data_IF_989575704424
#
_entry.id   IF_989575704424
#
_cell.length_a   1.000
_cell.length_b   1.000
_cell.length_c   1.000
_cell.angle_alpha   90.00
_cell.angle_beta   90.00
_cell.angle_gamma   90.00
#
_symmetry.space_group_name_H-M   'P 1'
#
loop_
_entity.id
_entity.type
_entity.pdbx_description
1 polymer ?
#
# COMPACT_ATOMS: atom_id res chain seq x y z
N UNK A 1 -13.24 17.69 -18.20
CA UNK A 1 -13.78 16.12 -18.05
C UNK A 1 -15.12 15.74 -18.93
N UNK A 2 -16.01 16.29 -18.36
CA UNK A 2 -17.63 16.53 -19.41
C UNK A 2 -17.13 15.94 -20.49
N UNK A 3 -16.76 16.54 -21.22
CA UNK A 3 -16.41 16.72 -23.11
C UNK A 3 -15.79 15.47 -23.12
N UNK A 4 -14.47 15.02 -22.55
CA UNK A 4 -14.30 13.76 -22.38
C UNK A 4 -14.43 12.55 -22.50
N UNK A 5 -15.26 12.90 -21.36
CA UNK A 5 -16.42 11.16 -21.07
C UNK A 5 -17.65 11.25 -21.81
N UNK A 6 -18.20 12.44 -22.28
CA UNK A 6 -19.36 11.96 -23.46
C UNK A 6 -18.78 11.59 -24.70
N UNK A 7 -17.53 11.18 -25.17
CA UNK A 7 -16.83 10.89 -26.31
C UNK A 7 -16.49 9.39 -25.82
N UNK A 8 -16.37 8.50 -24.49
CA UNK A 8 -16.17 7.62 -24.40
C UNK A 8 -17.56 6.79 -24.67
N UNK A 9 -17.87 6.04 -25.49
CA UNK A 9 -18.82 5.08 -25.81
C UNK A 9 -18.83 3.59 -25.33
N UNK A 10 -19.86 2.77 -25.43
CA UNK A 10 -19.34 1.03 -25.03
C UNK A 10 -19.01 1.25 -23.62
N UNK A 11 -19.71 2.15 -22.85
CA UNK A 11 -19.49 1.74 -21.11
C UNK A 11 -19.91 0.43 -20.28
N UNK A 12 -19.18 -0.40 -20.04
CA UNK A 12 -19.42 -1.50 -19.12
C UNK A 12 -19.00 -1.55 -17.81
N UNK A 13 -19.83 -1.84 -16.93
CA UNK A 13 -19.16 -2.04 -15.52
C UNK A 13 -18.06 -2.84 -15.08
N UNK A 14 -16.83 -2.64 -14.73
CA UNK A 14 -16.23 -3.77 -14.47
C UNK A 14 -16.58 -4.91 -13.08
N UNK A 15 -17.39 -5.71 -12.78
CA UNK A 15 -17.32 -6.22 -11.70
C UNK A 15 -16.42 -7.34 -11.36
N UNK A 16 -16.64 -7.72 -10.19
CA UNK A 16 -15.53 -8.25 -9.32
C UNK A 16 -14.37 -7.59 -9.21
N UNK A 17 -13.94 -6.44 -9.12
CA UNK A 17 -12.92 -6.47 -9.55
C UNK A 17 -11.95 -6.25 -8.21
N UNK A 18 -10.75 -6.08 -7.35
CA UNK A 18 -9.91 -6.44 -6.29
C UNK A 18 -9.87 -5.17 -5.38
N UNK A 19 -10.08 -4.00 -6.16
CA UNK A 19 -10.21 -2.77 -5.86
C UNK A 19 -11.30 -2.86 -4.50
N UNK A 20 -10.84 -2.08 -3.36
CA UNK A 20 -11.16 -2.29 -1.63
C UNK A 20 -11.53 -0.79 -1.64
N UNK A 21 -11.51 0.44 -2.23
CA UNK A 21 -11.31 1.84 -2.21
C UNK A 21 -12.84 2.47 -1.79
N UNK A 22 -13.57 1.69 -2.58
CA UNK A 22 -14.97 2.12 -3.12
C UNK A 22 -14.96 2.81 -4.18
N UNK A 23 -13.77 2.79 -5.59
CA UNK A 23 -14.20 4.05 -6.89
C UNK A 23 -14.99 2.55 -7.68
N UNK A 24 -15.63 3.32 -8.80
CA UNK A 24 -16.65 2.47 -9.72
C UNK A 24 -15.73 2.50 -10.84
N UNK A 25 -15.69 1.02 -11.71
CA UNK A 25 -15.18 1.01 -12.68
C UNK A 25 -15.65 1.04 -14.00
N UNK A 26 -15.28 1.35 -15.21
CA UNK A 26 -15.93 1.15 -16.16
C UNK A 26 -15.29 0.53 -17.26
N UNK A 27 -15.35 -0.36 -18.38
CA UNK A 27 -14.38 -0.42 -19.72
C UNK A 27 -15.27 0.38 -20.65
N UNK A 28 -14.55 1.10 -21.61
CA UNK A 28 -15.18 1.84 -22.51
C UNK A 28 -14.40 1.91 -23.27
N UNK A 29 -15.14 2.43 -24.68
CA UNK A 29 -14.02 3.42 -26.03
C UNK A 29 -14.07 4.69 -26.03
N UNK A 30 -12.46 4.96 -25.93
CA UNK A 30 -12.27 6.58 -26.26
C UNK A 30 -11.55 6.37 -27.50
N UNK A 31 -11.65 7.37 -28.84
CA UNK A 31 -11.78 7.34 -29.86
C UNK A 31 -11.26 6.53 -30.80
N UNK A 32 -11.75 5.15 -30.81
CA UNK A 32 -11.26 3.76 -31.09
C UNK A 32 -10.60 2.91 -29.93
N UNK A 33 -9.95 3.38 -29.12
CA UNK A 33 -9.05 2.93 -28.14
C UNK A 33 -9.92 2.68 -26.79
N UNK A 34 -9.78 1.26 -26.60
CA UNK A 34 -9.51 0.89 -25.26
C UNK A 34 -9.43 1.57 -24.13
N UNK A 35 -10.34 1.62 -22.88
CA UNK A 35 -10.19 2.66 -21.71
C UNK A 35 -10.84 1.79 -21.22
N UNK A 36 -10.07 2.16 -19.25
CA UNK A 36 -10.92 2.22 -18.28
C UNK A 36 -11.48 3.47 -17.82
N UNK A 37 -12.32 4.15 -17.08
CA UNK A 37 -12.92 4.99 -16.54
C UNK A 37 -13.07 4.50 -15.06
N UNK A 38 -12.22 5.33 -14.32
CA UNK A 38 -11.93 5.25 -12.59
C UNK A 38 -13.26 6.15 -12.05
N UNK A 39 -14.19 5.91 -11.35
CA UNK A 39 -14.63 7.27 -10.96
C UNK A 39 -15.12 6.93 -9.53
N UNK A 40 -14.61 7.93 -8.65
CA UNK A 40 -14.00 8.14 -6.99
C UNK A 40 -15.25 9.27 -6.38
N UNK A 41 -15.48 8.82 -5.68
CA UNK A 41 -16.80 9.58 -4.77
C UNK A 41 -15.59 9.95 -3.30
N UNK A 42 -15.18 11.19 -3.29
CA UNK A 42 -14.20 11.56 -2.59
C UNK A 42 -15.03 11.35 -0.83
N UNK A 43 -15.88 11.52 -0.82
CA UNK A 43 -16.53 10.81 0.65
C UNK A 43 -16.83 9.06 1.01
N UNK A 44 -16.50 8.53 0.03
CA UNK A 44 -16.79 7.43 -0.37
C UNK A 44 -15.52 6.38 -0.38
N UNK A 45 -14.26 7.40 -1.03
CA UNK A 45 -12.99 6.37 -1.05
C UNK A 45 -12.41 6.09 0.19
N UNK A 46 -11.70 5.16 0.53
CA UNK A 46 -10.87 5.39 1.45
C UNK A 46 -9.30 5.29 1.21
N UNK A 47 -8.88 5.44 0.34
CA UNK A 47 -7.51 5.80 0.14
C UNK A 47 -7.51 7.70 -0.10
N UNK A 48 -8.66 8.55 -0.56
CA UNK A 48 -8.82 9.68 -0.26
C UNK A 48 -8.89 9.95 1.10
N UNK A 49 -9.78 9.63 1.80
CA UNK A 49 -10.29 9.61 3.34
C UNK A 49 -8.85 9.33 4.57
N UNK A 50 -8.08 8.31 4.14
CA UNK A 50 -7.45 7.66 5.02
C UNK A 50 -5.70 8.75 4.69
N UNK A 51 -5.58 8.87 3.62
CA UNK A 51 -4.53 9.37 2.80
C UNK A 51 -4.61 10.90 2.80
N UNK A 52 -5.57 11.53 3.78
CA UNK A 52 -5.85 13.01 3.90
C UNK A 52 -6.18 13.81 2.57
N UNK A 53 -6.14 12.95 1.06
CA UNK A 53 -6.06 14.07 0.06
C UNK A 53 -7.64 14.18 -0.43
N UNK A 54 -8.16 15.61 -0.13
CA UNK A 54 -9.29 15.96 -0.93
C UNK A 54 -9.39 16.11 -2.43
N UNK A 55 -7.80 16.86 -2.86
CA UNK A 55 -7.95 16.84 -4.17
C UNK A 55 -7.63 16.02 -5.24
N UNK A 56 -7.89 14.81 -4.86
CA UNK A 56 -7.09 13.84 -5.68
C UNK A 56 -5.42 13.89 -6.01
N UNK A 57 -4.55 13.20 -5.48
CA UNK A 57 -3.36 13.41 -5.69
C UNK A 57 -2.64 12.54 -7.23
N UNK A 58 -3.51 11.42 -7.34
CA UNK A 58 -3.06 10.96 -8.88
C UNK A 58 -3.82 12.13 -9.82
N UNK A 59 -4.25 12.57 -10.04
CA UNK A 59 -4.99 14.12 -10.91
C UNK A 59 -3.88 14.78 -10.80
N UNK A 60 -3.63 15.71 -9.40
CA UNK A 60 -1.90 15.74 -9.54
C UNK A 60 -1.04 15.71 -10.13
N UNK A 61 -0.91 14.81 -10.04
CA UNK A 61 0.63 14.03 -10.02
C UNK A 61 0.42 14.08 -11.82
N UNK A 62 -0.67 13.75 -12.14
CA UNK A 62 -0.71 13.64 -13.93
C UNK A 62 -0.57 14.91 -14.07
N UNK A 63 -1.41 15.73 -13.93
CA UNK A 63 -1.63 17.21 -14.31
C UNK A 63 -0.65 17.97 -14.18
N UNK A 64 0.61 18.26 -13.38
CA UNK A 64 1.99 18.41 -13.20
C UNK A 64 2.60 17.86 -14.07
N UNK A 65 2.35 16.84 -14.93
CA UNK A 65 3.54 16.21 -15.74
C UNK A 65 4.36 15.27 -14.97
N UNK A 66 4.34 14.92 -14.12
CA UNK A 66 5.15 13.92 -12.83
C UNK A 66 5.27 12.63 -13.38
N UNK A 67 4.21 12.12 -13.73
CA UNK A 67 3.79 10.78 -14.24
C UNK A 67 4.80 10.84 -16.05
N UNK A 68 4.48 11.43 -16.38
CA UNK A 68 5.61 11.66 -17.86
C UNK A 68 6.94 11.61 -17.51
N UNK A 69 7.12 11.95 -16.57
CA UNK A 69 8.77 11.87 -16.15
C UNK A 69 9.56 10.41 -15.43
N UNK A 70 8.35 9.48 -15.45
CA UNK A 70 8.82 8.52 -15.08
C UNK A 70 10.03 7.69 -15.82
N UNK A 71 10.70 6.92 -15.08
CA UNK A 71 11.87 6.89 -16.19
C UNK A 71 11.56 5.63 -17.03
N UNK A 72 12.73 5.41 -18.53
CA UNK A 72 12.27 4.60 -19.18
C UNK A 72 12.16 2.94 -18.86
N UNK A 73 11.33 2.40 -19.50
CA UNK A 73 10.97 0.89 -18.57
C UNK A 73 9.67 0.93 -17.74
N UNK A 74 9.41 2.23 -17.45
CA UNK A 74 8.05 2.27 -16.45
C UNK A 74 7.20 3.39 -16.92
N UNK A 75 6.40 2.97 -16.49
CA UNK A 75 5.11 4.33 -16.82
C UNK A 75 4.15 4.31 -16.27
N UNK A 76 2.95 4.97 -16.49
CA UNK A 76 1.52 5.04 -16.16
C UNK A 76 0.41 4.53 -17.56
N UNK A 77 -0.75 4.34 -16.75
CA UNK A 77 -1.76 4.32 -17.60
C UNK A 77 -2.84 5.35 -17.86
N UNK A 78 -2.80 6.40 -17.47
CA UNK A 78 -3.64 7.78 -17.34
C UNK A 78 -3.76 8.70 -18.29
N UNK A 79 -4.74 8.45 -19.17
CA UNK A 79 -5.30 9.67 -20.19
C UNK A 79 -5.80 10.96 -19.75
N UNK A 80 -6.25 11.22 -18.57
CA UNK A 80 -6.90 11.79 -18.53
C UNK A 80 -7.29 11.91 -17.07
N UNK A 81 -7.57 13.17 -16.08
CA UNK A 81 -7.99 13.08 -14.80
C UNK A 81 -8.94 14.27 -14.35
N UNK A 82 -9.55 14.30 -13.55
CA UNK A 82 -10.00 15.56 -13.25
C UNK A 82 -11.61 15.59 -12.36
N UNK A 83 -12.39 16.69 -12.19
CA UNK A 83 -13.83 16.53 -11.60
C UNK A 83 -15.00 16.74 -12.06
N UNK A 84 -15.89 16.05 -12.21
CA UNK A 84 -16.70 16.34 -12.67
C UNK A 84 -18.04 15.88 -11.76
N UNK A 85 -18.72 16.98 -11.98
CA UNK A 85 -20.15 16.86 -10.55
C UNK A 85 -19.70 16.02 -8.98
N UNK A 86 -19.08 16.97 -8.70
CA UNK A 86 -18.23 16.34 -7.47
C UNK A 86 -17.14 15.46 -7.22
N UNK A 87 -17.28 14.35 -8.23
CA UNK A 87 -16.33 13.26 -8.53
C UNK A 87 -14.85 13.56 -9.10
N UNK A 88 -14.10 12.22 -8.42
CA UNK A 88 -13.23 12.44 -9.03
C UNK A 88 -13.26 11.35 -10.18
N UNK A 89 -12.77 11.80 -11.56
CA UNK A 89 -12.50 10.32 -12.64
C UNK A 89 -11.53 10.60 -13.59
N UNK A 90 -10.63 9.50 -13.38
CA UNK A 90 -9.41 8.87 -14.15
C UNK A 90 -9.91 8.14 -15.82
N UNK A 91 -8.97 8.48 -16.61
CA UNK A 91 -9.35 7.86 -17.44
C UNK A 91 -7.79 7.37 -18.13
N UNK A 92 -8.00 6.07 -18.03
CA UNK A 92 -6.63 4.98 -18.11
C UNK A 92 -7.01 4.64 -19.61
N UNK A 93 -5.81 3.83 -20.05
CA UNK A 93 -5.42 3.10 -21.56
C UNK A 93 -5.87 1.45 -20.46
N UNK A 94 -6.80 1.18 -21.48
CA UNK A 94 -7.07 -0.70 -20.93
C UNK A 94 -5.67 -1.61 -21.17
N UNK A 95 -5.17 -1.80 -19.76
CA UNK A 95 -3.86 -2.70 -19.83
C UNK A 95 -4.24 -3.99 -20.91
N UNK A 96 -5.47 -4.63 -20.40
CA UNK A 96 -6.19 -6.19 -20.12
C UNK A 96 -5.08 -6.90 -19.41
N UNK A 97 -5.09 -8.03 -20.55
CA UNK A 97 -4.30 -8.79 -19.50
C UNK A 97 -2.84 -8.69 -18.52
N UNK A 98 -2.27 -7.52 -19.09
CA UNK A 98 -0.65 -6.76 -18.66
C UNK A 98 -0.97 -6.45 -17.17
N UNK A 99 -2.23 -6.51 -17.15
CA UNK A 99 -2.47 -5.93 -15.12
C UNK A 99 -2.24 -7.27 -14.30
N UNK A 100 -1.70 -7.50 -13.25
CA UNK A 100 -1.17 -8.57 -12.29
C UNK A 100 -2.31 -8.47 -11.63
N UNK A 101 -2.71 -9.62 -11.12
CA UNK A 101 -3.70 -10.45 -10.39
C UNK A 101 -3.58 -11.00 -9.13
N UNK A 102 -4.38 -11.26 -8.12
CA UNK A 102 -4.26 -11.93 -7.03
C UNK A 102 -4.02 -13.93 -7.49
N UNK A 103 -4.85 -14.15 -8.84
CA UNK A 103 -4.68 -15.41 -9.20
C UNK A 103 -3.73 -15.40 -10.12
N UNK A 104 -2.97 -14.67 -10.21
CA UNK A 104 -1.72 -14.89 -11.25
C UNK A 104 -0.11 -15.37 -10.74
N UNK A 105 0.58 -16.24 -10.63
CA UNK A 105 1.93 -16.11 -10.06
C UNK A 105 3.09 -15.66 -10.95
N UNK A 106 3.63 -15.29 -9.69
CA UNK A 106 5.20 -13.94 -10.87
C UNK A 106 6.17 -14.22 -10.74
N UNK A 107 6.57 -14.96 -11.49
CA UNK A 107 8.11 -15.77 -11.85
C UNK A 107 9.53 -14.83 -11.26
N UNK A 108 10.89 -15.10 -10.77
CA UNK A 108 11.70 -14.63 -10.67
C UNK A 108 12.31 -13.68 -11.76
N UNK A 109 11.78 -13.58 -12.99
CA UNK A 109 12.11 -12.48 -13.65
C UNK A 109 11.21 -11.61 -13.86
N UNK A 110 9.86 -11.40 -13.48
CA UNK A 110 8.61 -10.46 -13.85
C UNK A 110 9.53 -10.34 -12.18
N UNK A 111 9.77 -11.01 -10.96
CA UNK A 111 9.70 -10.11 -9.77
C UNK A 111 11.02 -8.94 -10.06
N UNK A 112 12.09 -9.51 -10.59
CA UNK A 112 13.34 -8.74 -11.07
C UNK A 112 12.22 -7.52 -11.80
N UNK A 113 11.65 -7.10 -12.70
CA UNK A 113 11.27 -6.84 -13.75
C UNK A 113 10.42 -5.44 -12.71
N UNK A 114 9.28 -6.29 -11.59
CA UNK A 114 9.18 -5.00 -11.27
C UNK A 114 10.03 -3.93 -9.96
N UNK A 115 10.69 -5.00 -9.44
CA UNK A 115 11.84 -4.00 -8.58
C UNK A 115 12.40 -2.81 -8.88
N UNK A 116 13.46 -3.72 -10.42
CA UNK A 116 14.42 -2.96 -11.15
C UNK A 116 13.03 -1.38 -11.43
N UNK A 117 11.98 -1.82 -11.76
CA UNK A 117 11.15 -0.30 -12.21
C UNK A 117 11.29 0.36 -11.02
N UNK A 118 10.51 -0.15 -9.88
CA UNK A 118 10.43 0.85 -8.41
C UNK A 118 11.44 1.42 -8.42
N UNK A 119 12.77 0.54 -8.07
CA UNK A 119 13.74 1.36 -8.04
C UNK A 119 14.63 2.41 -9.20
N UNK A 120 14.54 2.12 -10.33
CA UNK A 120 14.08 3.23 -11.34
C UNK A 120 13.67 4.46 -11.15
N UNK A 121 12.16 4.44 -10.53
CA UNK A 121 11.12 5.17 -10.22
C UNK A 121 12.03 5.92 -9.00
N UNK A 122 12.28 5.33 -7.56
CA UNK A 122 12.92 5.67 -6.87
C UNK A 122 14.20 6.65 -6.93
N UNK A 123 15.18 5.95 -7.61
CA UNK A 123 16.25 6.80 -8.24
C UNK A 123 16.06 7.76 -8.79
N UNK A 124 15.25 8.26 -10.26
CA UNK A 124 14.61 9.52 -10.62
C UNK A 124 14.38 10.45 -9.90
N UNK A 125 13.59 9.84 -8.81
CA UNK A 125 13.12 11.26 -7.57
C UNK A 125 13.63 11.35 -6.25
N UNK A 126 15.27 10.89 -6.22
CA UNK A 126 15.74 10.83 -5.11
C UNK A 126 15.97 12.33 -4.72
N UNK A 127 15.96 12.57 -3.17
CA UNK A 127 16.13 13.75 -2.75
C UNK A 127 14.91 14.98 -3.36
N UNK A 128 14.33 14.62 -4.39
CA UNK A 128 13.90 15.61 -5.04
C UNK A 128 12.29 15.00 -5.09
N UNK A 129 11.69 14.59 -4.11
CA UNK A 129 10.10 13.70 -4.48
C UNK A 129 9.34 14.57 -4.68
N UNK A 130 7.99 14.93 -6.00
CA UNK A 130 7.52 15.84 -6.36
C UNK A 130 6.63 16.67 -5.14
N UNK A 131 5.99 17.96 -5.11
CA UNK A 131 5.01 18.46 -3.73
C UNK A 131 3.53 17.45 -3.95
N UNK A 132 2.81 17.68 -2.74
CA UNK A 132 1.74 17.20 -2.88
C UNK A 132 1.54 16.01 -3.04
N UNK A 133 2.38 15.12 -2.09
CA UNK A 133 2.46 14.02 -1.94
C UNK A 133 2.07 13.25 -0.48
N UNK A 134 1.29 11.96 -0.22
CA UNK A 134 1.02 11.86 1.12
C UNK A 134 2.63 12.05 2.23
N UNK A 135 1.83 12.51 3.68
CA UNK A 135 2.99 12.81 4.26
C UNK A 135 3.37 11.39 4.93
N UNK A 136 4.36 11.24 5.15
CA UNK A 136 5.07 10.05 6.00
C UNK A 136 4.17 9.15 7.15
N UNK A 137 3.94 10.37 8.15
CA UNK A 137 3.50 9.87 9.31
C UNK A 137 1.96 9.50 8.83
N UNK A 138 1.25 9.97 8.14
CA UNK A 138 -0.48 9.60 7.58
C UNK A 138 0.25 8.19 6.60
N UNK A 139 1.10 8.07 6.04
CA UNK A 139 1.26 6.56 5.34
C UNK A 139 1.74 5.79 6.00
N UNK A 140 2.31 6.16 7.28
CA UNK A 140 2.58 5.28 8.15
C UNK A 140 1.22 4.38 8.96
N UNK A 141 0.56 4.98 9.34
CA UNK A 141 -0.61 5.07 10.07
C UNK A 141 -1.89 4.88 9.97
N UNK A 142 -1.78 4.31 8.43
CA UNK A 142 -3.05 4.48 7.39
C UNK A 142 -3.76 3.71 7.84
N UNK A 143 -3.35 2.35 8.81
CA UNK A 143 -4.41 1.24 9.14
C UNK A 143 -4.55 1.22 10.84
N UNK A 144 -3.60 2.61 11.37
CA UNK A 144 -3.42 2.58 12.79
C UNK A 144 -5.40 2.35 13.50
N UNK A 145 -5.62 2.15 14.46
CA UNK A 145 -7.05 1.74 15.49
C UNK A 145 -7.61 3.32 15.04
N UNK A 146 -6.88 4.28 15.70
CA UNK A 146 -7.12 5.68 15.98
C UNK A 146 -7.60 6.61 14.85
N UNK A 147 -6.83 6.23 13.90
CA UNK A 147 -6.89 6.96 12.07
C UNK A 147 -8.54 6.20 11.07
N UNK A 148 -8.59 5.22 11.87
CA UNK A 148 -9.70 4.65 11.35
C UNK A 148 -11.03 4.85 12.19
N UNK A 149 -10.67 5.34 13.24
CA UNK A 149 -12.28 5.24 14.38
C UNK A 149 -13.18 6.49 13.65
N UNK A 150 -13.25 7.22 13.25
CA UNK A 150 -13.98 8.30 12.69
C UNK A 150 -14.79 7.79 11.55
N UNK A 151 -14.08 6.48 11.02
CA UNK A 151 -14.66 5.75 9.86
C UNK A 151 -15.94 4.57 9.72
N UNK A 152 -15.66 4.35 11.23
CA UNK A 152 -15.96 3.19 11.96
C UNK A 152 -17.63 2.96 11.53
N UNK A 153 -17.75 1.78 10.99
CA UNK A 153 -19.24 1.60 10.04
C UNK A 153 -19.35 1.80 8.87
N UNK A 154 -18.63 2.50 8.86
CA UNK A 154 -18.91 3.25 6.81
C UNK A 154 -18.09 2.25 5.85
N UNK A 155 -17.16 1.18 6.62
CA UNK A 155 -16.69 0.74 5.14
C UNK A 155 -16.41 -0.99 5.51
N UNK A 156 -16.76 -1.84 5.03
CA UNK A 156 -16.68 -3.40 5.59
C UNK A 156 -15.16 -3.92 6.15
N UNK A 157 -14.25 -3.04 5.11
CA UNK A 157 -12.81 -3.04 5.28
C UNK A 157 -12.61 -2.21 6.57
N UNK A 158 -12.87 -1.56 7.25
CA UNK A 158 -12.77 -1.01 8.67
C UNK A 158 -13.03 -2.16 9.49
N UNK A 159 -14.05 -2.30 9.58
CA UNK A 159 -14.17 -3.76 10.36
C UNK A 159 -13.28 -4.59 11.10
N UNK A 160 -13.23 -5.70 9.38
CA UNK A 160 -11.83 -6.13 9.00
C UNK A 160 -10.61 -6.20 9.55
N UNK A 161 -10.39 -4.63 9.45
CA UNK A 161 -9.19 -4.14 10.17
C UNK A 161 -9.16 -4.24 11.66
N UNK A 162 -9.92 -3.42 11.74
CA UNK A 162 -10.48 -3.81 13.31
C UNK A 162 -10.16 -5.14 14.15
N UNK A 163 -10.90 -6.40 13.71
CA UNK A 163 -11.06 -7.46 14.12
C UNK A 163 -9.42 -8.50 13.91
N UNK A 164 -8.87 -7.75 13.04
CA UNK A 164 -7.37 -8.19 12.39
C UNK A 164 -6.47 -7.48 13.67
N UNK A 165 -6.55 -6.28 13.93
CA UNK A 165 -5.56 -5.83 15.22
C UNK A 165 -6.19 -6.43 16.52
N UNK A 166 -7.40 -6.76 16.90
CA UNK A 166 -7.54 -7.44 18.22
C UNK A 166 -6.61 -9.25 17.58
N UNK A 167 -7.33 -9.94 16.61
CA UNK A 167 -6.06 -11.32 16.51
C UNK A 167 -5.29 -10.75 16.70
N UNK A 168 -3.96 -9.55 16.13
CA UNK A 168 -2.93 -9.47 16.32
C UNK A 168 -2.60 -9.60 17.99
N UNK A 169 -2.75 -8.78 18.43
CA UNK A 169 -2.90 -8.88 19.60
C UNK A 169 -2.80 -10.05 20.98
N UNK A 170 -3.71 -10.96 20.41
CA UNK A 170 -4.06 -12.45 20.70
C UNK A 170 -2.50 -13.32 20.45
N UNK A 171 -2.31 -13.40 19.14
CA UNK A 171 -1.47 -13.85 18.26
C UNK A 171 0.31 -13.94 17.94
N UNK A 172 0.09 -12.55 18.44
CA UNK A 172 1.75 -12.32 18.43
C UNK A 172 2.30 -11.77 19.62
N UNK A 173 3.83 -12.54 19.87
CA UNK A 173 4.06 -11.77 21.08
C UNK A 173 3.75 -10.39 21.94
N UNK A 174 3.70 -10.32 22.96
CA UNK A 174 3.48 -9.15 24.02
C UNK A 174 4.22 -7.84 23.43
N UNK A 175 5.44 -8.06 23.35
CA UNK A 175 6.72 -6.99 22.92
C UNK A 175 6.54 -6.63 22.04
N UNK A 176 6.54 -7.69 20.56
CA UNK A 176 6.28 -7.18 19.46
C UNK A 176 4.63 -6.34 19.03
N UNK A 177 3.96 -6.64 19.91
CA UNK A 177 2.80 -6.07 19.78
C UNK A 177 2.67 -4.79 20.47
N UNK A 178 2.98 -4.48 21.56
CA UNK A 178 3.12 -3.79 21.98
C UNK A 178 4.10 -2.39 21.19
N UNK A 179 5.17 -2.84 20.81
CA UNK A 179 5.82 -1.97 19.42
C UNK A 179 5.29 -1.49 18.58
N UNK A 180 4.47 -2.38 18.15
CA UNK A 180 3.42 -2.52 16.78
C UNK A 180 2.54 -0.80 17.10
N UNK A 181 1.97 -1.49 18.14
CA UNK A 181 0.16 -0.34 18.73
C UNK A 181 1.39 0.50 18.90
N UNK A 182 2.45 0.72 19.56
CA UNK A 182 3.08 2.02 20.13
C UNK A 182 3.45 2.97 18.87
N UNK A 183 4.08 2.33 18.37
CA UNK A 183 4.41 2.80 16.86
C UNK A 183 3.26 3.69 15.86
N UNK A 184 2.10 2.89 15.86
CA UNK A 184 0.50 3.22 15.19
C UNK A 184 0.25 4.21 16.19
N UNK A 185 0.15 4.65 17.19
CA UNK A 185 -0.10 5.97 18.34
C UNK A 185 0.54 6.66 18.45
N UNK A 186 1.98 6.88 18.09
CA UNK A 186 2.92 7.70 17.74
C UNK A 186 3.84 7.49 16.87
N UNK A 187 4.03 7.98 16.07
CA UNK A 187 4.93 7.20 14.85
C UNK A 187 6.16 7.85 14.67
N UNK A 188 6.44 9.29 15.32
CA UNK A 188 7.39 10.55 15.37
C UNK A 188 8.97 9.58 15.54
N UNK A 189 8.98 8.58 16.22
CA UNK A 189 10.10 7.79 16.24
C UNK A 189 10.73 7.29 15.07
N UNK A 190 9.74 6.80 14.53
CA UNK A 190 9.60 5.18 13.33
C UNK A 190 9.47 6.99 12.39
N UNK A 191 8.89 7.89 11.85
CA UNK A 191 9.20 8.79 11.17
C UNK A 191 10.48 9.49 10.89
N UNK A 192 11.13 9.90 12.00
CA UNK A 192 12.42 10.27 11.98
C UNK A 192 13.14 9.12 11.80
N UNK A 193 13.59 7.94 12.04
CA UNK A 193 14.20 6.89 11.49
C UNK A 193 14.06 6.60 9.74
N UNK A 194 13.02 6.45 9.52
CA UNK A 194 12.75 6.34 8.35
C UNK A 194 13.12 7.85 7.13
N UNK A 195 12.77 8.94 7.58
CA UNK A 195 13.12 9.86 7.47
C UNK A 195 14.79 10.27 7.13
N UNK A 196 15.52 9.60 7.71
CA UNK A 196 17.18 9.73 7.17
C UNK A 196 17.37 9.08 5.84
N UNK A 197 16.95 8.28 5.38
CA UNK A 197 16.96 8.46 3.93
C UNK A 197 16.76 9.25 3.50
N UNK A 198 17.47 9.48 1.74
CA UNK A 198 16.82 10.13 0.69
C UNK A 198 15.41 10.43 0.33
N UNK A 199 14.29 11.06 0.49
CA UNK A 199 13.78 10.89 -0.13
C UNK A 199 12.87 10.76 -1.06
N UNK A 200 12.32 9.89 -1.41
CA UNK A 200 12.27 9.74 -3.13
C UNK A 200 10.11 9.78 -3.26
N UNK A 201 10.16 9.37 -4.85
CA UNK A 201 8.59 9.20 -5.00
C UNK A 201 8.06 7.94 -4.75
N UNK A 202 7.57 7.75 -3.37
CA UNK A 202 7.04 5.99 -3.18
C UNK A 202 5.75 6.19 -4.17
N UNK A 203 5.39 5.19 -4.49
CA UNK A 203 3.79 4.81 -5.82
C UNK A 203 3.16 5.06 -3.89
N UNK A 204 3.29 4.47 -3.13
CA UNK A 204 2.85 4.37 -1.60
C UNK A 204 1.81 3.03 -1.67
N UNK A 205 1.19 2.71 -2.60
CA UNK A 205 0.59 1.17 -2.83
C UNK A 205 0.71 0.26 -4.04
N UNK A 206 2.06 0.12 -3.75
CA UNK A 206 3.28 -0.86 -4.63
C UNK A 206 2.83 -2.68 -4.22
N UNK A 207 0.80 -3.06 -5.19
CA UNK A 207 0.12 -4.39 -4.86
C UNK A 207 0.52 -4.48 -6.45
N UNK A 208 0.51 -5.98 -6.15
CA UNK A 208 0.00 -6.68 -7.60
C UNK A 208 -0.95 -5.99 -8.74
N UNK A 209 -2.29 -5.63 -7.88
CA UNK A 209 -3.37 -5.47 -8.38
C UNK A 209 -3.20 -3.70 -9.05
N UNK A 210 -2.14 -3.24 -8.37
CA UNK A 210 -1.55 -1.99 -8.58
C UNK A 210 -0.34 -1.56 -10.15
N UNK A 211 -0.28 -2.86 -10.38
CA UNK A 211 1.03 -2.99 -11.54
C UNK A 211 0.26 -3.89 -12.70
N UNK A 212 0.82 -3.33 -13.79
CA UNK A 212 1.01 -4.07 -14.87
C UNK A 212 2.26 -4.82 -15.70
N UNK A 213 2.48 -5.40 -16.44
CA UNK A 213 3.91 -6.06 -16.83
C UNK A 213 3.36 -6.02 -18.42
N UNK A 214 3.80 -4.84 -18.83
CA UNK A 214 3.97 -4.85 -20.83
C UNK A 214 4.93 -5.24 -21.47
N UNK A 215 4.77 -5.54 -22.42
CA UNK A 215 6.48 -6.06 -23.16
C UNK A 215 7.19 -5.17 -23.08
N UNK A 216 6.85 -3.58 -22.93
CA UNK A 216 8.04 -2.52 -22.92
C UNK A 216 8.23 -1.89 -21.41
N UNK A 217 7.24 -1.79 -20.14
CA UNK A 217 7.71 -1.43 -19.95
C UNK A 217 6.92 -2.12 -17.84
N UNK A 218 7.28 -1.62 -16.80
CA UNK A 218 6.40 -1.68 -15.87
C UNK A 218 5.43 -0.59 -15.40
N UNK A 219 4.05 -0.68 -16.02
CA UNK A 219 2.88 0.27 -15.69
C UNK A 219 2.68 0.19 -14.24
N UNK A 220 2.60 1.32 -13.54
CA UNK A 220 2.36 1.68 -12.04
C UNK A 220 0.62 2.54 -12.29
N UNK A 221 -0.35 1.57 -11.24
CA UNK A 221 -1.44 2.17 -11.49
C UNK A 221 -2.07 2.60 -9.95
N UNK A 222 -2.90 3.59 -10.22
CA UNK A 222 -3.58 4.01 -8.55
C UNK A 222 -2.41 4.75 -7.79
N UNK A 223 -2.06 5.96 -8.18
CA UNK A 223 -1.17 6.86 -7.61
C UNK A 223 -1.87 7.52 -6.48
N UNK A 224 -3.11 7.01 -5.78
CA UNK A 224 -3.52 7.67 -5.02
C UNK A 224 -2.83 8.28 -3.73
N UNK A 225 -2.00 7.03 -2.93
CA UNK A 225 -1.32 6.80 -2.11
C UNK A 225 0.41 7.19 -1.98
N UNK A 226 0.27 7.88 -3.37
CA UNK A 226 1.84 8.43 -3.47
C UNK A 226 2.68 8.99 -2.46
N UNK A 227 3.30 9.14 -1.88
CA UNK A 227 4.54 9.39 -0.84
C UNK A 227 5.97 9.47 -0.94
N UNK A 228 5.92 11.28 -0.06
CA UNK A 228 7.73 11.20 -0.03
C UNK A 228 8.16 10.53 1.03
N UNK A 229 8.88 9.30 0.77
CA UNK A 229 9.83 8.39 1.66
C UNK A 229 10.95 7.93 1.53
N UNK A 230 11.42 6.81 2.33
CA UNK A 230 12.27 6.05 1.62
C UNK A 230 12.06 4.97 0.33
N UNK A 231 12.83 4.66 -0.38
CA UNK A 231 12.57 3.51 -1.43
C UNK A 231 12.16 2.19 -0.88
N UNK A 232 12.63 1.61 0.28
CA UNK A 232 12.45 0.61 0.91
C UNK A 232 10.34 0.13 1.15
N UNK A 233 10.01 1.67 1.50
CA UNK A 233 8.60 1.18 1.69
C UNK A 233 7.92 0.69 0.66
N UNK A 234 7.69 1.36 -0.43
CA UNK A 234 7.03 -0.03 -1.50
C UNK A 234 7.43 -1.52 -1.70
N UNK A 235 9.24 -1.41 -1.99
CA UNK A 235 9.61 -2.66 -1.62
C UNK A 235 9.37 -3.72 -0.52
N UNK A 236 8.97 -3.30 0.41
CA UNK A 236 8.77 -4.23 1.69
C UNK A 236 7.37 -4.22 1.77
N UNK A 237 6.33 -3.04 0.99
CA UNK A 237 5.14 -3.21 1.15
C UNK A 237 4.48 -4.22 0.02
N UNK A 238 5.33 -4.48 -0.91
CA UNK A 238 5.05 -5.41 -2.01
C UNK A 238 5.44 -6.64 -1.39
N UNK A 239 6.69 -7.04 -0.33
CA UNK A 239 7.14 -8.17 -0.15
C UNK A 239 6.11 -8.66 1.11
N UNK A 240 5.39 -7.86 1.81
CA UNK A 240 4.28 -8.43 2.78
C UNK A 240 3.35 -8.81 2.05
N UNK A 241 2.71 -7.69 0.94
CA UNK A 241 1.45 -8.24 0.40
C UNK A 241 1.45 -9.20 -0.31
N UNK A 242 2.52 -9.51 -1.08
CA UNK A 242 2.97 -10.07 -2.10
C UNK A 242 3.55 -11.42 -2.33
N UNK A 243 4.44 -11.23 -1.41
CA UNK A 243 5.32 -12.78 -1.80
C UNK A 243 5.09 -13.97 -2.00
N UNK A 244 3.83 -14.24 -1.09
CA UNK A 244 2.84 -15.53 -1.44
C UNK A 244 2.86 -15.67 -2.85
N UNK A 245 2.48 -14.63 -3.77
CA UNK A 245 2.40 -14.82 -4.92
C UNK A 245 3.06 -15.63 -5.75
N UNK A 246 4.47 -15.11 -4.98
CA UNK A 246 5.96 -15.09 -6.27
C UNK A 246 6.52 -16.55 -6.46
N UNK A 247 7.06 -17.46 -7.28
CA UNK A 247 7.91 -18.60 -7.30
C UNK A 247 9.40 -18.10 -6.72
N UNK A 248 9.15 -17.82 -5.64
CA UNK A 248 10.91 -17.80 -4.56
C UNK A 248 9.86 -17.96 -3.39
N UNK A 249 11.18 -18.55 -2.55
CA UNK A 249 10.68 -18.31 -1.22
C UNK A 249 10.50 -17.00 -0.17
N UNK A 250 10.18 -16.55 0.57
CA UNK A 250 9.31 -15.35 1.26
C UNK A 250 11.04 -14.33 1.30
N UNK A 251 12.06 -15.35 1.87
CA UNK A 251 13.65 -14.54 2.35
C UNK A 251 14.32 -13.94 1.23
N UNK A 252 14.07 -14.80 -0.18
CA UNK A 252 14.65 -14.67 -1.33
C UNK A 252 14.20 -13.37 -2.05
N UNK A 253 12.56 -13.22 -2.00
CA UNK A 253 12.01 -11.88 -1.89
C UNK A 253 12.34 -10.49 -1.40
N UNK A 254 12.37 -10.98 0.03
CA UNK A 254 12.89 -9.69 0.60
C UNK A 254 14.65 -9.55 0.94
N UNK A 255 14.98 -10.60 0.15
CA UNK A 255 16.54 -10.13 -0.37
C UNK A 255 16.44 -9.63 -1.55
N UNK A 256 15.85 -9.90 -2.35
CA UNK A 256 15.71 -9.12 -4.09
C UNK A 256 15.12 -8.07 -3.61
N UNK A 257 14.04 -7.62 -2.38
CA UNK A 257 13.58 -5.71 -2.17
C UNK A 257 15.13 -5.41 -1.63
N UNK A 258 15.35 -5.93 -0.70
CA UNK A 258 16.57 -4.73 -0.07
C UNK A 258 17.87 -4.79 -1.04
N UNK A 259 18.32 -5.51 -2.06
CA UNK A 259 19.12 -5.29 -2.89
C UNK A 259 18.49 -4.49 -4.03
N UNK A 260 17.37 -4.14 -4.08
CA UNK A 260 16.88 -3.54 -5.33
C UNK A 260 16.93 -1.79 -4.36
N UNK A 261 16.87 -1.53 -3.10
CA UNK A 261 16.64 -0.07 -2.24
C UNK A 261 18.12 0.05 -2.14
N UNK A 262 19.34 -0.65 -2.01
CA UNK A 262 20.43 -0.55 -1.37
C UNK A 262 20.90 0.83 -1.94
N UNK A 263 21.15 1.12 -2.56
CA UNK A 263 21.64 2.81 -3.17
C UNK A 263 21.30 3.77 -2.60
N UNK A 264 19.95 3.86 -1.69
CA UNK A 264 19.57 4.55 -1.52
C UNK A 264 18.86 4.77 0.09
N UNK A 265 19.17 3.22 0.37
CA UNK A 265 18.63 2.95 2.02
C UNK A 265 19.97 1.82 2.83
N UNK A 266 19.94 2.47 3.79
CA UNK A 266 20.81 1.86 4.60
C UNK A 266 20.51 0.85 5.38
N UNK A 267 21.25 0.13 6.51
CA UNK A 267 20.75 -1.13 7.07
C UNK A 267 19.30 -0.64 8.25
N UNK A 268 19.74 0.80 9.06
CA UNK A 268 18.86 1.30 10.20
C UNK A 268 17.13 1.85 9.63
N UNK A 269 17.36 2.02 8.41
CA UNK A 269 16.12 2.65 8.03
C UNK A 269 15.99 1.22 7.19
N UNK A 270 16.56 0.23 6.45
CA UNK A 270 15.85 -1.03 6.23
C UNK A 270 14.98 -1.56 7.23
N UNK A 271 15.79 -1.99 8.52
CA UNK A 271 15.29 -2.26 9.42
C UNK A 271 14.21 -1.66 10.16
N UNK A 272 13.84 -0.73 9.73
CA UNK A 272 12.79 0.35 10.28
C UNK A 272 11.91 0.23 9.28
N UNK A 273 11.99 0.01 8.03
CA UNK A 273 10.82 -0.35 7.25
C UNK A 273 10.55 -1.97 7.19
N UNK A 274 11.09 -3.35 7.73
CA UNK A 274 10.85 -3.99 7.84
C UNK A 274 9.71 -4.29 8.64
N UNK A 275 10.19 -3.81 10.12
CA UNK A 275 9.34 -3.36 11.35
C UNK A 275 8.00 -2.63 10.81
N UNK A 276 7.77 -1.66 10.90
CA UNK A 276 7.05 -0.85 9.62
C UNK A 276 6.22 -2.31 8.60
N UNK A 277 6.58 -3.39 8.45
CA UNK A 277 5.87 -3.98 7.54
C UNK A 277 4.48 -4.48 8.92
N UNK A 278 4.45 -5.27 9.77
CA UNK A 278 3.82 -5.47 10.55
C UNK A 278 2.94 -4.30 11.29
N UNK A 279 3.18 -2.97 11.50
CA UNK A 279 2.48 -1.65 11.17
C UNK A 279 1.54 -1.26 10.26
N UNK A 280 1.78 -1.75 8.87
CA UNK A 280 1.11 -2.20 7.17
C UNK A 280 -0.04 -3.06 7.57
N UNK A 281 0.70 -4.08 7.77
CA UNK A 281 0.12 -5.32 7.43
C UNK A 281 -0.47 -6.25 8.95
N UNK A 282 0.03 -6.48 9.82
CA UNK A 282 -0.12 -7.14 10.77
C UNK A 282 -1.50 -7.36 11.08
N UNK A 283 -2.34 -6.58 10.99
CA UNK A 283 -3.57 -7.09 10.94
C UNK A 283 -4.55 -8.02 9.94
N UNK A 284 -4.27 -7.68 8.64
CA UNK A 284 -4.52 -8.32 7.46
C UNK A 284 -4.05 -10.18 8.10
N UNK A 285 -2.75 -9.92 8.08
CA UNK A 285 -1.74 -11.71 8.49
C UNK A 285 -2.41 -12.08 9.67
N UNK A 286 -3.00 -11.38 10.87
CA UNK A 286 -3.52 -12.05 12.03
C UNK A 286 -4.64 -12.48 11.37
N UNK A 287 -5.88 -11.93 11.20
CA UNK A 287 -7.32 -12.04 10.68
C UNK A 287 -7.22 -13.10 9.94
N UNK A 288 -6.12 -13.53 8.88
CA UNK A 288 -6.99 -14.30 7.69
C UNK A 288 -5.89 -15.33 8.54
N UNK A 289 -5.13 -15.75 9.80
CA UNK A 289 -4.56 -16.59 10.84
C UNK A 289 -5.26 -17.31 11.55
N UNK A 290 -6.29 -16.09 11.79
CA UNK A 290 -7.41 -16.48 12.87
C UNK A 290 -8.68 -17.51 12.55
N UNK A 291 -9.34 -16.44 11.35
CA UNK A 291 -10.54 -16.49 10.49
C UNK A 291 -10.30 -17.13 9.17
N UNK A 292 -9.62 -17.73 8.21
CA UNK A 292 -10.10 -18.27 7.04
C UNK A 292 -10.30 -18.80 6.99
N UNK A 293 -11.68 -19.71 6.38
CA UNK A 293 -12.63 -20.64 6.22
C UNK A 293 -11.79 -22.08 5.86
N UNK A 294 -10.69 -22.16 4.90
CA UNK A 294 -9.81 -22.83 4.86
C UNK A 294 -8.78 -23.21 6.10
N UNK A 295 -8.61 -24.52 6.66
CA UNK A 295 -7.84 -24.29 7.07
C UNK A 295 -6.38 -24.67 6.58
N UNK A 296 -6.14 -25.06 5.55
CA UNK A 296 -4.44 -25.02 4.70
C UNK A 296 -4.49 -23.17 4.86
N UNK A 297 -5.23 -22.83 4.16
CA UNK A 297 -4.50 -21.44 4.33
C UNK A 297 -4.46 -20.57 5.47
N UNK A 298 -5.35 -20.97 6.66
CA UNK A 298 -5.49 -20.23 7.91
C UNK A 298 -4.07 -20.65 8.35
N UNK A 299 -3.58 -21.89 8.03
CA UNK A 299 -2.45 -22.62 8.94
C UNK A 299 -1.03 -21.67 7.85
N UNK A 300 -1.34 -21.35 6.27
CA UNK A 300 -0.26 -20.39 5.63
C UNK A 300 -0.33 -19.06 6.16
N UNK A 301 -1.19 -18.25 6.45
CA UNK A 301 -1.24 -17.47 6.64
C UNK A 301 -0.78 -17.63 8.54
N UNK A 302 -0.33 -18.19 9.63
CA UNK A 302 -0.03 -17.68 10.72
C UNK A 302 1.49 -18.23 10.69
N UNK A 303 1.93 -18.93 9.64
CA UNK A 303 3.42 -19.45 9.15
C UNK A 303 3.97 -18.01 8.69
N UNK A 304 3.12 -17.15 7.49
CA UNK A 304 3.64 -15.87 7.66
C UNK A 304 3.72 -14.82 8.47
N UNK A 305 2.56 -14.57 9.18
CA UNK A 305 2.72 -14.38 10.29
C UNK A 305 3.81 -14.37 11.49
N UNK A 306 4.24 -15.40 11.51
CA UNK A 306 4.72 -16.05 12.27
C UNK A 306 6.73 -15.81 12.28
N UNK A 307 6.89 -15.52 10.89
CA UNK A 307 7.89 -15.54 9.96
C UNK A 307 7.98 -13.68 9.83
N UNK A 308 7.05 -12.80 9.75
CA UNK A 308 7.24 -11.64 9.85
C UNK A 308 7.39 -10.99 10.96
N UNK A 309 6.81 -11.55 11.88
CA UNK A 309 7.02 -11.54 13.34
C UNK A 309 8.40 -11.14 13.79
N UNK A 310 9.27 -12.90 13.43
CA UNK A 310 10.53 -12.70 13.63
C UNK A 310 11.75 -12.16 12.90
N UNK A 311 11.17 -11.23 11.61
CA UNK A 311 11.90 -10.53 10.96
C UNK A 311 11.72 -9.33 11.75
N UNK A 312 10.54 -8.61 12.56
CA UNK A 312 10.45 -7.28 13.26
C UNK A 312 11.23 -7.50 14.34
N UNK A 313 11.30 -8.28 15.05
CA UNK A 313 11.86 -8.84 16.43
C UNK A 313 13.25 -8.44 15.98
N UNK A 314 13.61 -9.07 15.07
CA UNK A 314 15.00 -9.09 15.13
C UNK A 314 15.39 -7.64 14.32
N UNK A 315 14.76 -7.29 13.40
CA UNK A 315 15.32 -5.59 13.36
C UNK A 315 14.88 -4.54 14.22
N UNK A 316 14.21 -4.85 15.64
CA UNK A 316 14.18 -3.89 16.57
C UNK A 316 15.06 -3.91 17.42
N UNK A 317 15.99 -6.10 17.68
CA UNK A 317 16.67 -6.07 18.69
C UNK A 317 17.90 -5.23 17.75
N UNK A 318 17.95 -5.23 16.50
CA UNK A 318 19.76 -4.46 15.84
C UNK A 318 19.35 -3.11 16.31
N UNK A 319 18.50 -2.08 16.50
CA UNK A 319 18.56 -0.95 16.38
C UNK A 319 18.47 -0.34 17.46
N UNK A 320 18.05 -1.51 18.96
CA UNK A 320 17.89 -0.60 20.07
C UNK A 320 16.60 -0.18 20.38
N UNK A 321 15.55 0.07 19.93
CA UNK A 321 14.14 0.75 19.55
C UNK A 321 13.65 0.12 21.20
N UNK A 322 13.57 1.18 22.51
CA UNK A 322 13.28 1.15 23.54
C UNK A 322 11.68 0.13 23.10
N UNK A 323 11.89 -1.06 24.10
CA UNK A 323 10.71 -1.56 24.18
C UNK A 323 9.96 -0.75 24.80
N UNK A 324 8.56 -0.81 24.22
CA UNK A 324 7.52 0.33 24.99
C UNK A 324 7.14 0.08 26.37
N UNK A 325 7.80 0.98 26.77
CA UNK A 325 7.53 1.41 28.50
C UNK A 325 6.32 1.25 28.90
N UNK A 326 6.23 -0.42 29.55
CA UNK A 326 4.70 -1.09 30.06
C UNK A 326 3.91 0.33 30.76
N UNK A 327 3.09 0.90 29.87
CA UNK A 327 1.95 1.74 30.30
C UNK A 327 0.97 0.34 29.90
N UNK A 328 0.42 -0.28 31.74
CA UNK A 328 -0.55 -0.80 32.02
C UNK A 328 -2.03 0.20 31.13
N UNK A 329 -2.39 -1.28 30.54
CA UNK A 329 -4.06 -1.03 29.61
C UNK A 329 -4.95 -1.20 31.03
N UNK A 330 -5.67 -0.28 31.90
CA UNK A 330 -6.46 -0.26 32.22
C UNK A 330 -7.66 0.02 31.95
N UNK A 331 -8.48 -1.28 31.65
CA UNK A 331 -9.47 -1.57 30.96
C UNK A 331 -10.82 -1.22 32.42
N UNK A 332 -10.98 0.65 31.85
CA UNK A 332 -11.98 0.96 32.35
C UNK A 332 -13.83 0.27 31.49
N UNK A 333 -13.57 -0.90 32.23
CA UNK A 333 -14.96 -1.36 32.07
C UNK A 333 -16.29 -0.39 33.36
N UNK A 334 -17.02 0.58 33.16
CA UNK A 334 -18.01 1.34 33.58
C UNK A 334 -18.47 -0.23 34.27
N UNK A 335 -18.47 -0.20 35.67
CA UNK A 335 -19.29 -1.17 36.20
C UNK A 335 -20.93 -0.92 36.29
N UNK A 336 -22.18 -1.88 35.89
CA UNK A 336 -22.99 -1.52 35.86
C UNK A 336 -23.67 -2.12 37.34
N UNK A 337 -24.14 -0.62 37.85
CA UNK A 337 -25.02 -0.31 39.09
C UNK A 337 -26.27 -0.53 38.66
N UNK A 338 -27.29 -1.18 39.58
CA UNK A 338 -28.72 -1.70 39.70
C UNK A 338 -29.69 -0.90 38.92
#
# INVERSE_FOLDING_TARGET
MNYLLGRVVDRVPIDGHDGRSGAHLERGVLDGRRVVVKTVDPDMDLSLLLGGDPSGRERRLWADGVLDRLPKGTGHALVAAGWTGGRLVTVMRDLGAAVLSWDRRITPAELRRLFDGLAAVHGAFAERPPAGLCDLATRLTLFAPDALAPLAGRFALIAAVRRGWECFAELVPAAVADAVFGALRDPAGLVATLGAAPPTLCHGDAWLVNMALTDEAVVLLDWALATAGPASLDLVAFTVGCASHVDLQRTAVLAAARAACRPLVDDTVWDATVFWALCELGWNKAVDAATHADPAQRAAAADELAWWVEQADAALSRNGYPAARTGVFCSDHPERAE
#
